data_IF_908799022867
#
_entry.id   IF_908799022867
#
_cell.length_a   1.000
_cell.length_b   1.000
_cell.length_c   1.000
_cell.angle_alpha   90.00
_cell.angle_beta   90.00
_cell.angle_gamma   90.00
#
_symmetry.space_group_name_H-M   'P 1'
#
loop_
_entity.id
_entity.type
_entity.pdbx_description
1 polymer ?
#
# COMPACT_ATOMS: atom_id res chain seq x y z
N UNK A 1 3.26 -19.08 -2.30
CA UNK A 1 3.60 -18.02 -1.06
C UNK A 1 2.12 -17.80 -0.10
N UNK A 2 2.12 -17.97 0.92
CA UNK A 2 1.47 -18.15 2.41
C UNK A 2 0.97 -17.01 2.77
N UNK A 3 -0.51 -16.50 2.32
CA UNK A 3 -0.98 -15.29 2.72
C UNK A 3 -0.87 -14.54 4.23
N UNK A 4 0.26 -14.41 4.59
CA UNK A 4 -0.14 -13.42 5.94
C UNK A 4 -0.41 -12.22 5.76
N UNK A 5 -1.31 -11.79 7.13
CA UNK A 5 -1.79 -10.85 7.46
C UNK A 5 -1.14 -9.58 6.91
N UNK A 6 -1.91 -8.15 6.68
CA UNK A 6 -1.61 -7.11 5.82
C UNK A 6 -0.18 -6.18 6.58
N UNK A 7 0.12 -6.31 8.27
CA UNK A 7 0.83 -6.08 9.15
C UNK A 7 2.04 -6.82 9.02
N UNK A 8 1.99 -7.66 8.58
CA UNK A 8 3.34 -8.54 8.54
C UNK A 8 3.95 -9.42 6.83
N UNK A 9 3.77 -8.04 5.82
CA UNK A 9 4.18 -8.41 4.48
C UNK A 9 4.27 -6.88 4.37
N UNK A 10 5.34 -6.69 3.08
CA UNK A 10 5.03 -5.18 2.44
C UNK A 10 4.80 -5.40 1.04
N UNK A 11 4.29 -5.75 0.73
CA UNK A 11 3.64 -5.89 -0.60
C UNK A 11 2.37 -4.91 -0.40
N UNK A 12 2.54 -3.43 -0.34
CA UNK A 12 1.65 -2.60 0.23
C UNK A 12 2.13 -0.82 -0.60
N UNK A 13 1.61 0.02 -0.90
CA UNK A 13 2.42 0.92 -1.27
C UNK A 13 1.91 1.56 -0.29
N UNK A 14 3.42 2.62 -0.52
CA UNK A 14 3.78 3.50 0.94
C UNK A 14 3.59 4.78 0.70
N UNK A 15 2.36 5.57 1.75
CA UNK A 15 1.02 6.78 1.56
C UNK A 15 2.53 7.75 2.35
N UNK A 16 3.28 8.80 1.97
CA UNK A 16 4.00 9.68 2.76
C UNK A 16 3.21 10.80 2.76
N UNK A 17 3.07 11.61 4.04
CA UNK A 17 2.37 12.53 4.65
C UNK A 17 3.96 13.39 5.07
N UNK A 18 3.32 14.64 5.28
CA UNK A 18 4.51 16.07 5.36
C UNK A 18 3.97 16.41 6.67
N UNK A 19 4.08 16.99 7.70
CA UNK A 19 3.65 18.22 8.20
C UNK A 19 4.31 19.36 7.50
N UNK A 20 4.10 20.47 7.07
CA UNK A 20 4.82 21.30 6.50
C UNK A 20 5.18 22.19 7.93
N UNK A 21 4.45 22.43 8.67
CA UNK A 21 5.33 23.19 9.87
C UNK A 21 6.43 22.59 10.72
N UNK A 22 6.00 21.26 11.27
CA UNK A 22 6.88 20.54 11.94
C UNK A 22 7.76 19.72 11.04
N UNK A 23 7.86 19.50 9.88
CA UNK A 23 8.83 18.49 9.29
C UNK A 23 8.51 17.04 9.54
N UNK A 24 7.55 16.78 10.36
CA UNK A 24 6.70 15.51 10.77
C UNK A 24 6.37 14.85 9.48
N UNK A 25 6.87 13.85 9.45
CA UNK A 25 6.35 12.59 8.33
C UNK A 25 5.68 11.48 8.92
N UNK A 26 4.92 11.23 8.20
CA UNK A 26 3.73 10.02 8.72
C UNK A 26 3.88 9.62 7.48
N UNK A 27 4.18 7.93 7.83
CA UNK A 27 4.00 6.88 6.88
C UNK A 27 2.33 6.17 6.98
N UNK A 28 1.52 5.91 5.92
CA UNK A 28 0.36 5.00 5.93
C UNK A 28 0.78 3.78 4.99
N UNK A 29 -0.14 3.48 4.82
CA UNK A 29 0.28 1.59 3.81
C UNK A 29 -1.12 1.43 3.39
N UNK A 30 -1.82 1.41 1.87
CA UNK A 30 -2.49 0.77 1.12
C UNK A 30 -2.09 -0.52 0.02
N UNK A 31 -3.16 -1.46 0.46
CA UNK A 31 -2.87 -2.47 -0.77
C UNK A 31 -2.67 -2.44 -2.06
N UNK A 32 -2.13 -3.47 -2.90
CA UNK A 32 -1.93 -3.35 -4.07
C UNK A 32 -3.22 -3.87 -4.94
N UNK A 33 -3.57 -3.15 -6.03
CA UNK A 33 -5.04 -3.63 -6.17
C UNK A 33 -4.28 -4.79 -7.76
N UNK A 34 -4.68 -6.15 -7.38
CA UNK A 34 -4.31 -6.89 -7.70
C UNK A 34 -5.35 -6.91 -8.90
N UNK A 35 -6.53 -6.80 -9.50
CA UNK A 35 -7.31 -7.07 -10.27
C UNK A 35 -6.61 -6.05 -11.38
N UNK A 36 -6.83 -6.96 -12.83
CA UNK A 36 -6.54 -6.47 -14.10
C UNK A 36 -7.96 -5.51 -14.44
N UNK A 37 -8.01 -4.84 -15.40
CA UNK A 37 -9.07 -3.72 -16.12
C UNK A 37 -10.20 -4.65 -16.70
N UNK A 38 -10.12 -5.86 -17.00
CA UNK A 38 -11.27 -6.39 -17.35
C UNK A 38 -10.52 -8.35 -17.38
N UNK A 39 -11.05 -9.02 -16.65
CA UNK A 39 -10.45 -10.40 -15.82
C UNK A 39 -10.91 -11.38 -16.85
N UNK A 40 -11.50 -11.25 -17.97
CA UNK A 40 -11.79 -12.29 -18.65
C UNK A 40 -10.60 -11.61 -20.09
N UNK A 41 -10.47 -10.99 -20.41
CA UNK A 41 -9.66 -10.20 -20.99
C UNK A 41 -7.91 -10.54 -20.64
N UNK A 42 -7.92 -10.78 -18.88
CA UNK A 42 -6.51 -10.74 -18.67
C UNK A 42 -6.43 -11.43 -17.20
#
# INVERSE_FOLDING_TARGET
QQKKPFEQHWRKHTLSYVDVKTGEVTLEYRPVIDRTLNETDC
#
